data_IF_419773613320
#
_entry.id   IF_419773613320
#
_cell.length_a   1.000
_cell.length_b   1.000
_cell.length_c   1.000
_cell.angle_alpha   90.00
_cell.angle_beta   90.00
_cell.angle_gamma   90.00
#
_symmetry.space_group_name_H-M   'P 1'
#
loop_
_entity.id
_entity.type
_entity.pdbx_description
1 polymer ?
#
# COMPACT_ATOMS: atom_id res chain seq x y z
N UNK A 1 -24.18 7.76 -29.72
CA UNK A 1 -23.29 8.19 -29.36
C UNK A 1 -23.46 8.18 -27.79
N UNK A 2 -23.19 6.92 -27.08
CA UNK A 2 -22.69 7.32 -25.95
C UNK A 2 -21.95 6.18 -25.18
N UNK A 3 -20.90 7.02 -24.88
CA UNK A 3 -19.76 5.90 -24.59
C UNK A 3 -19.95 6.76 -23.10
N UNK A 4 -20.72 5.85 -22.67
CA UNK A 4 -20.97 5.84 -20.89
C UNK A 4 -19.63 5.79 -20.22
N UNK A 5 -19.01 6.70 -19.78
CA UNK A 5 -18.15 6.46 -18.61
C UNK A 5 -18.60 5.77 -17.56
N UNK A 6 -18.65 4.73 -17.54
CA UNK A 6 -19.00 4.06 -16.15
C UNK A 6 -17.64 4.16 -15.28
N UNK A 7 -18.24 5.20 -14.14
CA UNK A 7 -17.53 5.76 -12.90
C UNK A 7 -17.81 4.43 -12.49
N UNK A 8 -16.04 3.85 -12.14
CA UNK A 8 -16.73 2.41 -11.06
C UNK A 8 -17.23 2.85 -9.89
N UNK A 9 -18.42 1.67 -9.61
CA UNK A 9 -19.19 1.91 -8.79
C UNK A 9 -18.72 1.99 -7.07
N UNK A 10 -19.20 2.68 -6.29
CA UNK A 10 -18.62 2.59 -5.14
C UNK A 10 -19.32 1.04 -4.37
N UNK A 11 -18.81 0.94 -3.29
CA UNK A 11 -18.93 0.01 -2.50
C UNK A 11 -19.67 0.21 -1.22
N UNK A 12 -19.99 -0.61 -0.43
CA UNK A 12 -20.66 -0.17 0.54
C UNK A 12 -19.19 0.09 1.80
N UNK A 13 -18.21 -0.31 1.89
CA UNK A 13 -16.50 -0.56 2.27
C UNK A 13 -16.18 1.36 1.96
N UNK A 14 -16.39 1.75 0.71
CA UNK A 14 -15.75 2.61 0.58
C UNK A 14 -16.89 3.91 1.22
N UNK A 15 -18.06 3.81 1.56
CA UNK A 15 -19.36 4.87 2.07
C UNK A 15 -18.72 4.55 3.52
N UNK A 16 -18.26 3.23 3.68
CA UNK A 16 -18.01 3.34 5.69
C UNK A 16 -17.00 3.73 6.02
N UNK A 17 -15.64 3.73 4.86
CA UNK A 17 -14.46 4.15 5.50
C UNK A 17 -14.12 5.68 6.11
N UNK A 18 -13.98 5.06 7.34
CA UNK A 18 -13.49 5.74 8.37
C UNK A 18 -15.06 6.04 9.52
N UNK A 19 -15.89 5.11 9.18
CA UNK A 19 -16.99 5.56 9.87
C UNK A 19 -17.00 5.04 11.60
N UNK A 20 -17.03 5.27 12.20
CA UNK A 20 -17.50 5.30 13.91
C UNK A 20 -18.83 5.33 13.72
N UNK A 21 -19.57 4.37 14.22
CA UNK A 21 -21.01 4.30 14.52
C UNK A 21 -20.93 3.02 15.64
N UNK A 22 -21.72 3.42 17.20
CA UNK A 22 -22.39 2.34 18.09
C UNK A 22 -24.19 2.51 17.70
N UNK A 23 -24.60 1.46 17.63
CA UNK A 23 -25.97 1.15 17.57
C UNK A 23 -26.38 1.09 19.11
N UNK A 24 -27.34 0.97 19.89
CA UNK A 24 -28.00 0.46 21.38
C UNK A 24 -29.29 0.52 20.55
N UNK A 25 -29.48 -0.57 21.19
CA UNK A 25 -31.05 -1.12 21.18
C UNK A 25 -31.49 -1.64 22.50
N UNK A 26 -32.94 -1.56 22.87
CA UNK A 26 -33.62 -2.34 23.81
C UNK A 26 -34.72 -3.22 23.21
N UNK A 27 -34.81 -4.55 23.76
CA UNK A 27 -35.63 -5.36 22.83
C UNK A 27 -35.80 -6.37 24.32
N UNK A 28 -37.11 -6.55 24.22
CA UNK A 28 -38.23 -6.85 25.46
C UNK A 28 -37.19 -8.93 25.74
N UNK A 29 -37.14 -9.38 24.44
CA UNK A 29 -36.76 -10.65 24.50
C UNK A 29 -35.69 -10.76 23.54
N UNK A 30 -34.04 -10.53 24.13
CA UNK A 30 -33.24 -10.76 23.16
C UNK A 30 -32.98 -12.10 23.05
N UNK A 31 -33.33 -12.95 21.37
CA UNK A 31 -32.25 -14.02 21.38
C UNK A 31 -31.01 -13.64 21.35
N UNK A 32 -29.88 -14.50 21.24
CA UNK A 32 -28.84 -14.69 20.87
C UNK A 32 -28.50 -16.21 20.24
N UNK A 33 -27.40 -16.00 18.96
CA UNK A 33 -27.24 -16.82 18.34
C UNK A 33 -25.68 -17.27 19.06
N UNK A 34 -25.74 -18.88 19.73
CA UNK A 34 -24.37 -19.27 20.49
C UNK A 34 -24.61 -19.07 22.11
N UNK A 35 -23.52 -19.48 22.80
CA UNK A 35 -23.36 -19.50 24.51
C UNK A 35 -22.59 -18.16 24.37
N UNK A 36 -22.20 -17.73 23.35
CA UNK A 36 -20.99 -16.39 23.65
C UNK A 36 -22.10 -14.99 23.78
N UNK A 37 -23.10 -14.87 23.32
CA UNK A 37 -24.10 -14.20 22.64
C UNK A 37 -23.76 -12.61 22.50
N UNK A 38 -22.72 -13.19 21.53
CA UNK A 38 -22.07 -12.42 20.31
C UNK A 38 -23.23 -11.43 18.73
N UNK A 39 -23.84 -12.11 19.00
CA UNK A 39 -24.60 -12.63 17.71
C UNK A 39 -25.93 -12.32 18.46
N UNK A 40 -26.71 -10.81 18.29
CA UNK A 40 -28.15 -11.16 17.95
C UNK A 40 -28.81 -11.77 17.04
N UNK A 41 -29.89 -12.97 17.46
CA UNK A 41 -31.20 -13.44 15.98
C UNK A 41 -32.07 -12.89 16.02
N UNK A 42 -32.60 -11.81 16.82
CA UNK A 42 -33.87 -10.66 16.54
C UNK A 42 -33.68 -10.06 15.28
N UNK A 43 -34.30 -11.08 14.15
CA UNK A 43 -34.17 -10.19 12.64
C UNK A 43 -35.45 -9.13 12.50
N UNK A 44 -36.23 -8.91 13.83
CA UNK A 44 -37.09 -7.87 13.50
C UNK A 44 -36.67 -6.58 13.74
N UNK A 45 -35.20 -6.78 14.42
CA UNK A 45 -34.27 -5.26 15.36
C UNK A 45 -33.62 -4.57 13.92
N UNK A 46 -33.26 -5.79 13.27
CA UNK A 46 -32.82 -5.15 11.80
C UNK A 46 -33.43 -4.16 11.04
N UNK A 47 -34.81 -4.84 10.80
CA UNK A 47 -35.55 -3.98 10.02
C UNK A 47 -35.50 -2.76 11.15
N UNK A 48 -36.22 -2.54 12.35
CA UNK A 48 -36.83 -1.24 13.43
C UNK A 48 -35.14 -0.47 13.36
N UNK A 49 -34.02 -0.81 12.94
CA UNK A 49 -32.91 0.12 13.11
C UNK A 49 -32.45 0.49 11.71
N UNK A 50 -32.99 -0.08 10.35
CA UNK A 50 -32.53 0.39 8.96
C UNK A 50 -34.10 1.45 9.07
N UNK A 51 -34.97 1.03 9.10
CA UNK A 51 -36.19 2.16 9.17
C UNK A 51 -35.75 3.73 9.54
N UNK A 52 -35.17 3.61 10.98
CA UNK A 52 -34.98 4.82 12.05
C UNK A 52 -33.98 5.49 11.62
N UNK A 53 -32.44 4.67 10.98
CA UNK A 53 -31.22 5.27 9.99
C UNK A 53 -31.69 5.84 8.86
N UNK A 54 -32.17 5.25 8.12
CA UNK A 54 -32.48 5.52 6.92
C UNK A 54 -33.28 7.21 6.93
N UNK A 55 -34.50 6.86 7.68
CA UNK A 55 -35.37 8.01 8.02
C UNK A 55 -34.65 9.31 8.55
N UNK A 56 -33.47 8.92 9.44
CA UNK A 56 -32.87 9.89 10.49
C UNK A 56 -31.76 10.82 9.88
N UNK A 57 -31.13 9.85 8.87
CA UNK A 57 -29.77 10.13 8.27
C UNK A 57 -29.78 10.96 6.96
N UNK A 58 -31.38 10.44 6.34
CA UNK A 58 -31.50 10.97 5.00
C UNK A 58 -31.96 12.68 5.47
N UNK A 59 -32.93 12.93 6.63
CA UNK A 59 -33.29 13.99 6.74
C UNK A 59 -31.92 14.98 7.61
N UNK A 60 -30.80 14.57 8.47
CA UNK A 60 -29.69 15.06 8.78
C UNK A 60 -28.91 15.62 7.50
N UNK A 61 -28.89 14.16 6.54
CA UNK A 61 -28.29 14.91 5.60
C UNK A 61 -28.79 16.36 4.36
N UNK A 62 -29.52 15.66 4.30
CA UNK A 62 -30.51 17.37 3.32
C UNK A 62 -30.31 18.40 4.36
N UNK A 63 -30.13 18.58 5.72
CA UNK A 63 -29.92 19.69 6.23
C UNK A 63 -28.70 19.86 6.77
N UNK A 64 -27.99 19.36 6.14
CA UNK A 64 -26.71 19.54 6.59
C UNK A 64 -25.70 18.86 4.81
N UNK A 65 -25.86 19.93 4.28
CA UNK A 65 -25.09 19.31 2.42
C UNK A 65 -23.76 19.40 2.53
N UNK A 66 -23.14 20.23 3.13
CA UNK A 66 -21.69 20.48 3.51
C UNK A 66 -21.14 18.85 4.13
N UNK A 67 -22.00 18.27 5.14
CA UNK A 67 -21.57 17.25 5.84
C UNK A 67 -21.61 16.33 4.84
N UNK A 68 -22.62 16.09 3.76
CA UNK A 68 -23.19 15.21 2.72
C UNK A 68 -22.24 14.92 1.91
N UNK A 69 -21.41 16.41 1.69
CA UNK A 69 -20.74 16.46 0.23
C UNK A 69 -19.32 15.99 0.85
N UNK A 70 -18.83 16.15 2.23
CA UNK A 70 -17.41 15.47 2.68
C UNK A 70 -17.89 13.68 2.72
N UNK A 71 -18.54 13.21 3.11
CA UNK A 71 -19.06 12.12 3.12
C UNK A 71 -18.61 11.26 1.52
N UNK A 72 -19.38 11.98 0.99
CA UNK A 72 -19.19 11.73 -0.48
C UNK A 72 -17.98 11.69 -1.13
N UNK A 73 -17.25 12.87 -0.63
CA UNK A 73 -15.70 12.81 -1.11
C UNK A 73 -14.66 12.18 -0.40
N UNK A 74 -15.03 11.85 0.34
CA UNK A 74 -14.14 10.62 1.07
C UNK A 74 -14.44 9.43 -0.01
N UNK A 75 -15.70 9.14 0.27
CA UNK A 75 -15.93 8.01 -0.35
C UNK A 75 -15.67 7.77 -1.48
N UNK A 76 -15.19 8.92 -2.18
CA UNK A 76 -14.36 8.56 -3.66
C UNK A 76 -13.40 8.57 -3.60
N UNK A 77 -12.29 9.02 -2.68
CA UNK A 77 -11.22 8.56 -2.20
C UNK A 77 -10.86 7.60 -2.03
N UNK A 78 -11.97 7.16 -1.12
CA UNK A 78 -11.50 5.32 -0.58
C UNK A 78 -11.84 4.24 -1.87
N UNK A 79 -12.50 4.81 -2.80
CA UNK A 79 -12.79 4.13 -3.89
C UNK A 79 -11.64 4.32 -4.56
N UNK A 80 -10.89 5.65 -5.21
CA UNK A 80 -10.03 5.35 -5.84
C UNK A 80 -8.38 4.88 -5.25
N UNK A 81 -8.33 4.72 -3.77
CA UNK A 81 -7.43 4.07 -3.30
C UNK A 81 -7.20 2.92 -3.56
N UNK A 82 -8.93 2.31 -3.22
CA UNK A 82 -8.94 0.65 -3.66
C UNK A 82 -8.84 -0.14 -4.77
N UNK A 83 -9.27 0.84 -5.72
CA UNK A 83 -8.82 0.55 -7.43
C UNK A 83 -7.61 0.69 -7.35
N UNK A 84 -6.29 1.70 -6.87
CA UNK A 84 -4.99 1.52 -7.13
C UNK A 84 -4.18 0.80 -6.72
N UNK A 85 -4.79 0.05 -5.64
CA UNK A 85 -4.36 -1.40 -4.86
C UNK A 85 -4.54 -2.74 -5.37
N UNK A 86 -5.89 -2.19 -6.41
CA UNK A 86 -6.14 -3.41 -7.11
C UNK A 86 -5.26 -3.52 -8.26
N UNK A 87 -5.27 -2.09 -8.88
CA UNK A 87 -4.36 -2.49 -10.54
C UNK A 87 -2.73 -2.86 -10.10
N UNK A 88 -2.30 -2.24 -8.65
CA UNK A 88 -0.95 -2.68 -8.25
C UNK A 88 -0.71 -4.36 -7.84
N UNK A 89 -1.89 -4.83 -7.36
CA UNK A 89 -1.87 -6.24 -7.50
C UNK A 89 -2.10 -6.89 -8.39
N UNK A 90 -2.86 -6.91 -9.20
CA UNK A 90 -3.47 -6.87 -10.66
C UNK A 90 -1.75 -6.94 -11.72
N UNK A 91 -1.21 -5.47 -11.17
CA UNK A 91 0.12 -6.06 -11.68
C UNK A 91 1.57 -7.06 -11.63
N UNK A 92 1.44 -7.08 -10.00
CA UNK A 92 1.89 -7.74 -9.47
C UNK A 92 1.62 -9.21 -9.74
N UNK A 93 0.64 -9.59 -9.91
CA UNK A 93 -0.15 -11.39 -9.97
C UNK A 93 -0.25 -11.61 -11.87
N UNK A 94 -0.04 -10.60 -12.84
CA UNK A 94 0.24 -10.62 -14.08
C UNK A 94 1.16 -11.49 -14.22
N UNK A 95 2.49 -10.51 -13.38
CA UNK A 95 3.61 -10.77 -13.87
C UNK A 95 4.30 -12.25 -13.46
N UNK A 96 3.89 -12.47 -12.07
CA UNK A 96 4.11 -14.19 -11.68
C UNK A 96 3.00 -14.94 -12.11
N UNK A 97 2.30 -14.94 -13.09
CA UNK A 97 1.26 -16.01 -13.80
C UNK A 97 1.95 -16.17 -15.10
N UNK A 98 2.77 -15.46 -16.01
CA UNK A 98 2.50 -15.47 -17.32
C UNK A 98 3.95 -15.83 -17.83
N UNK A 99 5.12 -15.08 -16.78
CA UNK A 99 6.24 -15.57 -17.48
C UNK A 99 7.35 -15.21 -15.99
N UNK A 100 8.54 -16.05 -16.26
CA UNK A 100 9.55 -15.54 -15.61
C UNK A 100 10.01 -13.85 -15.50
N UNK A 101 9.39 -12.77 -14.54
CA UNK A 101 9.62 -12.29 -14.27
C UNK A 101 9.81 -11.37 -15.22
N UNK A 102 9.08 -10.06 -15.71
CA UNK A 102 9.54 -8.78 -15.97
C UNK A 102 9.57 -7.81 -14.57
N UNK A 103 10.70 -8.05 -13.94
CA UNK A 103 10.99 -7.36 -12.75
C UNK A 103 10.91 -5.72 -13.37
N UNK A 104 11.22 -4.96 -12.75
CA UNK A 104 11.08 -3.08 -13.28
C UNK A 104 12.15 -3.33 -14.11
N UNK A 105 12.17 -2.62 -15.43
CA UNK A 105 13.15 -3.13 -16.69
C UNK A 105 14.36 -2.08 -16.13
N UNK A 106 14.39 -1.50 -15.00
CA UNK A 106 15.77 -1.06 -14.21
C UNK A 106 16.73 -1.73 -12.87
N UNK A 107 15.84 -2.84 -12.80
CA UNK A 107 16.00 -3.61 -11.59
C UNK A 107 17.31 -4.52 -12.42
N UNK A 108 18.74 -5.20 -12.02
CA UNK A 108 19.69 -5.74 -12.05
C UNK A 108 19.15 -7.00 -10.86
N UNK A 109 18.71 -7.91 -11.25
CA UNK A 109 18.49 -9.03 -10.56
C UNK A 109 19.69 -9.83 -10.60
N UNK A 110 19.78 -10.97 -8.76
CA UNK A 110 20.80 -11.74 -9.08
C UNK A 110 20.06 -13.24 -9.70
N UNK A 111 21.21 -13.82 -9.62
CA UNK A 111 20.94 -15.36 -9.89
C UNK A 111 20.46 -16.46 -8.93
N UNK A 112 20.66 -15.91 -7.61
CA UNK A 112 20.16 -16.66 -6.84
C UNK A 112 18.83 -16.71 -6.31
N UNK A 113 18.16 -17.69 -6.02
CA UNK A 113 16.70 -17.72 -5.86
C UNK A 113 16.09 -17.79 -4.25
N UNK A 114 17.18 -18.53 -3.38
CA UNK A 114 16.89 -18.45 -1.88
C UNK A 114 17.01 -16.55 -1.15
N UNK A 115 16.24 -16.55 -1.14
CA UNK A 115 16.07 -15.29 -0.46
C UNK A 115 16.94 -15.13 0.54
N UNK A 116 17.70 -15.69 1.46
CA UNK A 116 18.47 -15.53 2.52
C UNK A 116 19.90 -15.37 2.40
N UNK A 117 20.17 -15.46 0.45
CA UNK A 117 21.54 -15.25 0.03
C UNK A 117 21.45 -13.42 -0.67
N UNK A 118 20.06 -13.93 -0.51
CA UNK A 118 20.12 -12.27 -1.67
C UNK A 118 20.10 -11.31 -0.76
N UNK A 119 20.73 -9.72 -1.45
CA UNK A 119 20.15 -8.54 -1.08
C UNK A 119 20.45 -7.43 -2.20
N UNK A 120 19.73 -6.78 -2.06
CA UNK A 120 18.76 -5.84 -2.92
C UNK A 120 19.62 -4.32 -2.56
N UNK A 121 20.69 -3.23 -3.22
CA UNK A 121 20.81 -2.35 -3.43
C UNK A 121 20.20 -0.97 -3.89
N UNK A 122 19.37 -0.54 -3.03
CA UNK A 122 18.75 0.59 -3.75
C UNK A 122 19.38 1.96 -3.62
N UNK A 123 20.20 2.37 -5.13
CA UNK A 123 21.05 2.96 -5.03
C UNK A 123 19.81 4.41 -6.16
N UNK A 124 21.14 5.74 -5.74
CA UNK A 124 20.04 6.73 -6.37
C UNK A 124 20.63 6.99 -7.67
N UNK A 125 19.81 7.05 -8.62
CA UNK A 125 20.25 7.58 -10.24
C UNK A 125 20.99 6.33 -10.91
N UNK A 126 21.09 6.91 -11.97
CA UNK A 126 21.26 5.62 -13.33
C UNK A 126 22.66 5.50 -12.91
N UNK A 127 23.65 6.64 -12.51
CA UNK A 127 24.97 6.81 -12.94
C UNK A 127 25.35 5.70 -11.67
N UNK A 128 24.89 5.68 -10.93
CA UNK A 128 25.78 5.07 -9.82
C UNK A 128 25.35 3.88 -9.62
N UNK A 129 23.81 3.51 -10.35
CA UNK A 129 23.63 2.19 -10.93
C UNK A 129 24.10 1.57 -11.53
N UNK A 130 24.95 2.26 -12.66
CA UNK A 130 25.80 1.53 -13.40
C UNK A 130 26.82 1.02 -13.22
N UNK A 131 27.35 2.13 -12.19
CA UNK A 131 29.21 1.48 -11.39
C UNK A 131 28.32 0.68 -10.58
N UNK A 132 27.58 0.55 -9.71
CA UNK A 132 26.79 -0.53 -8.59
C UNK A 132 26.63 -1.75 -9.36
N UNK A 133 26.13 -1.52 -10.60
CA UNK A 133 25.96 -3.10 -11.49
C UNK A 133 26.72 -3.70 -11.93
N UNK A 134 28.28 -3.25 -12.09
CA UNK A 134 29.44 -3.50 -12.65
C UNK A 134 30.67 -4.14 -11.62
N UNK A 135 30.11 -3.76 -9.96
CA UNK A 135 30.91 -3.75 -9.36
C UNK A 135 29.99 -5.50 -8.48
N UNK A 136 28.97 -5.72 -8.50
CA UNK A 136 28.37 -6.48 -7.54
C UNK A 136 28.71 -7.72 -8.05
N UNK A 137 28.36 -8.33 -6.98
CA UNK A 137 28.16 -9.72 -7.31
C UNK A 137 26.84 -10.38 -7.57
N UNK A 138 26.71 -10.75 -9.27
CA UNK A 138 25.63 -11.27 -9.76
C UNK A 138 24.78 -12.57 -9.00
N UNK A 139 25.24 -13.26 -8.75
CA UNK A 139 24.82 -14.45 -8.16
C UNK A 139 23.89 -14.03 -6.34
N UNK A 140 24.52 -13.16 -5.80
CA UNK A 140 23.50 -12.72 -4.82
C UNK A 140 22.97 -11.58 -4.45
N UNK A 141 23.50 -10.45 -5.09
CA UNK A 141 23.26 -8.98 -5.09
C UNK A 141 22.47 -8.46 -6.30
N UNK A 142 21.42 -7.92 -5.82
CA UNK A 142 20.73 -6.88 -7.15
C UNK A 142 20.73 -5.68 -6.40
N UNK A 143 20.69 -5.00 -7.69
CA UNK A 143 20.86 -3.38 -7.60
C UNK A 143 19.73 -2.69 -8.40
N UNK A 144 18.56 -1.64 -7.83
CA UNK A 144 17.47 -1.07 -8.15
C UNK A 144 18.06 0.06 -8.30
N UNK A 145 18.39 0.91 -9.86
CA UNK A 145 18.29 2.45 -9.17
C UNK A 145 17.28 3.40 -9.11
N UNK A 146 16.93 4.49 -8.34
CA UNK A 146 15.75 5.24 -8.23
C UNK A 146 16.25 6.73 -8.67
N UNK A 147 15.22 6.91 -9.49
CA UNK A 147 15.14 8.50 -10.30
C UNK A 147 15.04 9.50 -8.81
N UNK A 148 15.96 10.38 -8.93
CA UNK A 148 15.53 11.29 -7.84
C UNK A 148 14.93 10.95 -6.34
N UNK A 149 14.26 11.93 -6.03
CA UNK A 149 13.38 11.98 -4.44
C UNK A 149 12.47 11.31 -4.82
N UNK A 150 11.90 10.45 -4.47
CA UNK A 150 10.65 9.44 -4.23
C UNK A 150 9.69 10.14 -3.38
N UNK A 151 8.39 10.21 -3.60
CA UNK A 151 6.82 10.70 -3.10
C UNK A 151 7.05 11.21 -1.84
N UNK A 152 7.01 11.81 -0.99
CA UNK A 152 6.63 11.99 0.09
C UNK A 152 5.49 11.26 0.43
N UNK A 153 5.58 10.30 1.42
CA UNK A 153 4.29 9.36 1.24
C UNK A 153 3.23 9.68 2.34
N UNK A 154 4.16 10.36 3.41
CA UNK A 154 3.25 11.04 4.60
C UNK A 154 1.72 12.53 4.07
N UNK A 155 2.85 13.25 2.85
CA UNK A 155 1.97 14.31 2.36
C UNK A 155 1.47 13.76 0.99
N UNK A 156 1.61 12.59 0.76
CA UNK A 156 0.84 12.18 -0.37
C UNK A 156 -0.66 10.91 -0.17
N UNK A 157 -1.77 11.33 -1.32
CA UNK A 157 -2.86 10.77 -1.08
C UNK A 157 -2.61 9.47 -1.97
N UNK A 158 -3.09 8.36 -1.55
CA UNK A 158 -2.77 6.45 -1.44
C UNK A 158 -2.97 6.61 -2.98
N UNK A 159 -3.50 6.66 -3.48
CA UNK A 159 -3.54 6.61 -5.42
C UNK A 159 -2.40 7.13 -5.97
N UNK A 160 -1.42 8.69 -5.44
CA UNK A 160 -0.45 9.09 -5.94
C UNK A 160 0.87 8.11 -5.70
N UNK A 161 0.50 7.23 -4.41
CA UNK A 161 1.76 6.32 -3.71
C UNK A 161 1.68 5.21 -4.80
N UNK A 162 0.55 4.69 -5.12
CA UNK A 162 0.21 3.70 -5.91
C UNK A 162 0.71 3.82 -7.77
N UNK A 163 0.91 5.19 -8.32
CA UNK A 163 0.85 5.75 -9.41
C UNK A 163 2.23 6.10 -9.29
N UNK A 164 2.79 6.26 -8.52
CA UNK A 164 4.43 6.55 -8.57
C UNK A 164 5.31 5.90 -9.14
N UNK A 165 6.14 5.54 -10.04
CA UNK A 165 6.95 4.69 -10.71
C UNK A 165 8.20 3.98 -10.09
N UNK A 166 8.65 4.64 -8.96
CA UNK A 166 9.63 4.26 -8.04
C UNK A 166 9.44 3.61 -6.71
N UNK A 167 8.13 3.88 -6.70
CA UNK A 167 7.11 2.92 -5.28
C UNK A 167 6.53 1.72 -5.43
N UNK A 168 6.14 1.65 -7.04
CA UNK A 168 5.90 0.55 -7.88
C UNK A 168 7.03 -0.25 -8.33
N UNK A 169 8.44 0.60 -8.39
CA UNK A 169 9.46 -0.76 -8.60
C UNK A 169 9.84 -1.33 -7.41
N UNK A 170 10.04 -0.66 -6.10
CA UNK A 170 10.37 -1.23 -4.92
C UNK A 170 9.41 -2.42 -4.63
N UNK A 171 7.74 -1.63 -4.73
CA UNK A 171 7.06 -2.96 -4.13
C UNK A 171 6.81 -4.02 -4.56
N UNK A 172 7.23 -4.10 -6.66
CA UNK A 172 7.48 -4.99 -7.40
C UNK A 172 9.10 -6.04 -6.98
N UNK A 173 10.14 -4.93 -6.95
CA UNK A 173 11.16 -5.64 -6.49
C UNK A 173 11.26 -6.95 -5.25
N UNK A 174 10.86 -6.14 -4.10
CA UNK A 174 10.62 -7.12 -3.24
C UNK A 174 10.12 -7.89 -3.44
N UNK A 175 8.67 -7.87 -3.70
CA UNK A 175 7.07 -9.15 -3.93
C UNK A 175 6.55 -8.92 -3.14
N UNK A 176 6.95 -8.42 -1.95
CA UNK A 176 6.13 -8.86 0.11
C UNK A 176 4.70 -7.96 -0.02
N UNK A 177 4.31 -6.92 -1.72
CA UNK A 177 3.13 -6.80 -1.28
C UNK A 177 3.27 -5.41 -0.01
N UNK A 178 2.44 -4.42 0.09
CA UNK A 178 1.93 -3.27 0.67
C UNK A 178 1.02 -3.27 1.49
N UNK A 179 0.89 -2.91 3.17
CA UNK A 179 -0.49 -2.33 3.73
C UNK A 179 -1.12 -3.43 4.19
N UNK A 180 -2.55 -3.89 4.10
CA UNK A 180 -2.63 -5.57 4.45
C UNK A 180 -2.49 -6.42 3.39
N UNK A 181 -1.82 -6.73 2.22
CA UNK A 181 -1.23 -7.52 1.26
C UNK A 181 0.17 -8.00 1.29
N UNK A 182 0.53 -7.00 2.49
CA UNK A 182 1.81 -7.14 3.39
C UNK A 182 2.56 -8.52 3.66
N UNK A 183 3.27 -9.48 2.85
CA UNK A 183 3.17 -10.66 3.55
C UNK A 183 5.25 -11.02 3.53
N UNK A 184 5.57 -10.79 4.58
CA UNK A 184 7.26 -10.99 4.72
C UNK A 184 7.62 -12.28 4.27
N UNK A 185 6.77 -13.37 3.88
CA UNK A 185 7.21 -14.55 3.63
C UNK A 185 7.79 -14.89 2.53
N UNK A 186 7.26 -13.29 1.60
CA UNK A 186 6.81 -13.59 -0.29
C UNK A 186 8.79 -12.28 -0.51
N UNK A 187 9.01 -11.98 0.49
CA UNK A 187 10.30 -10.81 0.75
C UNK A 187 11.47 -11.88 -0.10
N UNK A 188 11.72 -11.60 -1.49
CA UNK A 188 12.93 -11.79 -2.41
C UNK A 188 14.57 -11.71 -1.92
N UNK A 189 14.55 -10.72 -1.04
CA UNK A 189 16.19 -10.44 -0.57
C UNK A 189 15.98 -9.80 0.74
N UNK A 190 16.99 -10.94 1.60
CA UNK A 190 17.23 -11.30 3.13
C UNK A 190 17.53 -9.70 3.58
N UNK A 191 18.18 -8.92 2.49
CA UNK A 191 18.97 -7.26 3.26
C UNK A 191 18.26 -6.63 1.85
N UNK A 192 17.72 -5.26 2.51
CA UNK A 192 17.58 -4.02 1.70
C UNK A 192 18.45 -3.12 2.45
N UNK A 193 19.04 -2.83 1.40
CA UNK A 193 20.51 -1.80 1.24
C UNK A 193 20.09 -0.63 0.25
N UNK A 194 19.55 0.59 1.34
CA UNK A 194 19.91 1.64 0.87
C UNK A 194 21.24 2.79 0.97
N UNK A 195 21.58 2.36 -0.06
CA UNK A 195 22.96 3.32 -0.46
C UNK A 195 22.29 4.80 -1.04
N UNK A 196 22.35 6.08 -0.55
CA UNK A 196 22.72 6.82 -1.62
C UNK A 196 24.14 8.12 -1.19
N UNK A 197 24.26 9.27 -1.95
CA UNK A 197 24.69 9.32 -1.49
C UNK A 197 24.92 9.97 -0.38
N UNK A 198 26.42 10.60 0.32
CA UNK A 198 26.91 11.16 1.49
C UNK A 198 26.69 13.08 1.30
N UNK A 199 25.12 13.29 1.21
CA UNK A 199 25.23 14.60 1.29
C UNK A 199 23.94 14.75 1.33
N UNK A 200 23.51 16.07 1.63
CA UNK A 200 21.97 16.67 2.22
C UNK A 200 20.74 15.93 1.03
N UNK A 201 20.98 16.14 -0.38
CA UNK A 201 20.07 15.66 -1.06
C UNK A 201 19.34 13.37 -0.36
N UNK A 202 21.07 13.21 -0.80
CA UNK A 202 20.90 11.47 -0.11
C UNK A 202 20.61 11.00 1.21
N UNK A 203 20.88 12.03 2.05
CA UNK A 203 20.00 11.81 3.52
C UNK A 203 18.69 11.99 3.44
N UNK A 204 18.25 13.02 2.39
CA UNK A 204 16.62 13.11 2.32
C UNK A 204 15.95 11.92 1.70
N UNK A 205 16.62 11.80 0.48
CA UNK A 205 16.03 10.35 -0.26
C UNK A 205 16.06 9.23 1.00
N UNK A 206 17.05 8.75 1.70
CA UNK A 206 17.15 7.68 2.58
C UNK A 206 15.79 7.96 3.45
N UNK A 207 15.50 9.24 3.66
CA UNK A 207 14.65 9.46 4.85
C UNK A 207 13.11 9.18 3.99
N UNK A 208 12.95 9.33 2.82
CA UNK A 208 11.75 9.37 2.13
C UNK A 208 11.41 7.83 2.18
N UNK A 209 12.40 7.03 1.90
CA UNK A 209 12.23 5.81 1.21
C UNK A 209 12.46 4.85 2.83
N UNK A 210 12.87 5.45 4.11
CA UNK A 210 12.45 4.67 5.51
C UNK A 210 11.34 5.70 5.54
N UNK A 211 10.79 6.18 5.49
CA UNK A 211 9.50 7.01 5.70
C UNK A 211 8.12 5.74 4.95
N UNK A 212 8.39 5.70 4.16
CA UNK A 212 7.91 4.40 2.97
C UNK A 212 7.67 3.07 3.30
N UNK A 213 8.71 2.18 3.76
CA UNK A 213 9.15 1.31 4.73
C UNK A 213 8.40 1.17 5.93
N UNK A 214 8.52 2.43 6.78
CA UNK A 214 8.15 2.24 7.88
C UNK A 214 6.23 2.22 7.95
N UNK A 215 5.90 2.64 6.81
CA UNK A 215 4.41 3.21 6.67
C UNK A 215 3.39 1.91 6.12
N UNK A 216 4.45 1.37 5.10
CA UNK A 216 3.75 0.08 4.13
C UNK A 216 4.00 -1.12 4.67
N UNK A 217 5.72 -1.38 5.19
CA UNK A 217 5.83 -2.36 5.46
C UNK A 217 7.14 -2.64 6.09
N UNK A 218 6.36 -2.61 7.61
CA UNK A 218 7.05 -2.00 8.82
C UNK A 218 7.76 -2.89 9.75
N UNK A 219 6.93 -4.21 9.37
CA UNK A 219 8.19 -5.33 9.27
C UNK A 219 9.11 -5.93 9.14
N UNK A 220 9.43 -4.94 7.41
CA UNK A 220 11.16 -5.23 7.53
C UNK A 220 11.93 -4.88 7.80
N UNK A 221 11.20 -3.41 8.74
CA UNK A 221 12.37 -2.53 9.80
C UNK A 221 12.48 -3.34 11.02
N UNK A 222 11.17 -3.80 11.46
CA UNK A 222 11.28 -4.80 12.89
C UNK A 222 12.12 -5.92 12.64
N UNK A 223 12.20 -6.52 11.92
CA UNK A 223 12.99 -7.65 11.59
C UNK A 223 14.55 -7.47 11.01
N UNK A 224 14.81 -6.37 11.00
CA UNK A 224 16.48 -6.24 10.67
C UNK A 224 16.51 -6.28 9.39
N UNK A 225 15.66 -6.37 8.28
CA UNK A 225 16.00 -6.37 6.98
C UNK A 225 16.40 -5.14 6.05
N UNK A 226 16.30 -3.96 6.64
CA UNK A 226 16.72 -2.63 5.88
C UNK A 226 18.17 -2.43 6.54
N UNK A 227 18.61 -1.74 5.60
CA UNK A 227 19.91 -1.12 6.32
C UNK A 227 20.35 -0.16 5.59
N UNK A 228 21.47 1.09 5.96
CA UNK A 228 21.15 2.40 5.22
C UNK A 228 22.69 2.28 5.31
N UNK A 229 23.83 2.70 4.32
CA UNK A 229 24.65 2.71 4.13
C UNK A 229 24.89 4.01 3.13
N UNK A 230 26.11 4.92 3.57
CA UNK A 230 26.56 6.09 3.07
C UNK A 230 27.49 5.88 2.06
N UNK A 231 26.94 6.19 0.79
CA UNK A 231 27.85 6.15 -0.06
C UNK A 231 29.20 7.27 -0.43
N UNK A 232 30.25 7.47 0.02
CA UNK A 232 31.29 8.40 0.25
C UNK A 232 31.87 8.27 -1.20
N UNK A 233 31.76 9.49 -1.89
CA UNK A 233 32.39 10.15 -3.19
C UNK A 233 34.30 10.09 -2.87
N UNK A 234 34.84 9.06 -3.16
CA UNK A 234 36.23 9.21 -3.15
C UNK A 234 36.45 10.37 -3.08
N UNK A 235 37.60 11.22 -3.13
CA UNK A 235 37.96 12.20 -3.24
C UNK A 235 39.26 12.02 -4.14
#
# INVERSE_FOLDING_TARGET
YTTLFRSPALTGDDIREGLTAIISIKIEEPQFEGQTKQKLGNSEARGAVDAVVSEKLTYFLEQNPDVAKNICEKSLLAQRAREAARKARDLTRRKTSLDGGTLPGKLADCSDKDPKNCEIFIVEGDSAGGSAKTARSRATQAILPLRGKILNVEKARLDRIYDNAEIRAMITAFGTGIHEDFDITKLRYDKIIIMTDADVDGAHIATLMLTFLYRFMPDLIKEGHVRSEERRVGK
#
